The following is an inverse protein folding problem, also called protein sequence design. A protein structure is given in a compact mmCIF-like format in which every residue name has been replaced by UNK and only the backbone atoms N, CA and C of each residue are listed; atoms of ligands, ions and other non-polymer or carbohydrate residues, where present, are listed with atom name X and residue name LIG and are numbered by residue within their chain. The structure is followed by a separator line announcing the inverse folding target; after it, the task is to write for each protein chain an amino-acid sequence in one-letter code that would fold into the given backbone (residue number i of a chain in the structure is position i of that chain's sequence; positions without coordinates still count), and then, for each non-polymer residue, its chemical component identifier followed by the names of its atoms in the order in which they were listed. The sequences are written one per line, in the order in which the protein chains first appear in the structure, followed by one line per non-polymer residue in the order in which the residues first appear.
data_IF_821944365980
#
_entry.id   IF_821944365980
#
_cell.length_a   1.000
_cell.length_b   1.000
_cell.length_c   1.000
_cell.angle_alpha   90.00
_cell.angle_beta   90.00
_cell.angle_gamma   90.00
#
_symmetry.space_group_name_H-M   'P 1'
#
loop_
_entity.id
_entity.type
_entity.pdbx_description
1 polymer ?
#
# COMPACT_ATOMS: atom_id res chain seq x y z
N UNK A 1 -3.16 -22.04 -33.76
CA UNK A 1 -3.33 -22.10 -32.50
C UNK A 1 -2.87 -23.30 -31.10
N UNK A 2 -2.85 -24.51 -31.64
CA UNK A 2 -2.13 -25.73 -30.77
C UNK A 2 -1.25 -26.25 -31.11
N UNK A 3 -0.35 -25.29 -32.42
CA UNK A 3 1.42 -25.89 -31.91
C UNK A 3 2.21 -25.13 -30.93
N UNK A 4 1.93 -24.13 -30.49
CA UNK A 4 2.70 -23.37 -29.50
C UNK A 4 2.19 -23.94 -28.37
N UNK A 5 0.90 -24.60 -27.95
CA UNK A 5 0.90 -24.78 -26.71
C UNK A 5 0.57 -26.55 -26.56
N UNK A 6 1.14 -27.41 -26.00
CA UNK A 6 0.69 -28.92 -25.86
C UNK A 6 -0.10 -28.72 -25.26
N UNK A 7 -1.37 -29.26 -25.49
CA UNK A 7 -2.41 -29.80 -24.31
C UNK A 7 -2.10 -30.43 -22.96
N UNK A 8 -0.98 -30.97 -23.46
CA UNK A 8 -0.40 -31.35 -21.33
C UNK A 8 -0.03 -30.45 -20.53
N UNK A 9 0.15 -28.59 -20.89
CA UNK A 9 1.05 -27.69 -20.50
C UNK A 9 -0.36 -26.91 -20.36
N UNK A 10 -1.51 -27.46 -20.10
CA UNK A 10 -3.37 -26.22 -20.30
C UNK A 10 -2.88 -25.99 -18.45
N UNK A 11 -3.00 -27.01 -17.81
CA UNK A 11 -2.91 -26.51 -16.33
C UNK A 11 -1.66 -25.79 -15.91
N UNK A 12 -0.97 -25.89 -16.16
CA UNK A 12 0.57 -25.10 -16.01
C UNK A 12 0.33 -23.44 -16.24
N UNK A 13 0.10 -23.53 -17.99
CA UNK A 13 -0.63 -22.25 -18.27
C UNK A 13 -0.73 -20.40 -17.34
N UNK A 14 -1.76 -20.98 -16.94
CA UNK A 14 -1.90 -19.98 -15.78
C UNK A 14 -1.00 -19.43 -14.62
N UNK A 15 -0.43 -20.58 -14.16
CA UNK A 15 1.03 -20.55 -13.13
C UNK A 15 1.78 -19.83 -13.92
N UNK A 16 2.59 -20.31 -15.44
CA UNK A 16 2.94 -19.49 -15.83
C UNK A 16 2.99 -17.89 -16.30
N UNK A 17 1.87 -17.47 -17.02
CA UNK A 17 0.80 -16.22 -16.59
C UNK A 17 1.32 -15.49 -15.27
N UNK A 18 1.09 -15.90 -14.36
CA UNK A 18 1.28 -15.37 -13.22
C UNK A 18 2.53 -15.41 -12.82
N UNK A 19 3.49 -15.92 -13.26
CA UNK A 19 5.11 -16.25 -12.50
C UNK A 19 5.52 -14.67 -12.71
N UNK A 20 6.21 -13.91 -14.16
CA UNK A 20 6.27 -12.51 -13.59
C UNK A 20 5.44 -11.80 -12.84
N UNK A 21 4.02 -11.79 -12.23
CA UNK A 21 3.50 -11.12 -11.09
C UNK A 21 4.34 -11.68 -9.37
N UNK A 22 4.31 -13.17 -10.00
CA UNK A 22 4.61 -13.76 -8.30
C UNK A 22 6.19 -13.35 -8.30
N UNK A 23 7.21 -13.57 -9.24
CA UNK A 23 8.48 -13.12 -9.17
C UNK A 23 8.76 -11.54 -8.59
N UNK A 24 8.22 -10.47 -9.18
CA UNK A 24 8.24 -8.85 -9.07
C UNK A 24 7.66 -9.18 -7.42
N UNK A 25 6.16 -9.70 -6.66
CA UNK A 25 5.84 -10.12 -5.67
C UNK A 25 6.90 -10.48 -4.70
N UNK A 26 7.41 -11.32 -5.42
CA UNK A 26 8.62 -11.93 -4.52
C UNK A 26 9.87 -11.52 -3.99
N UNK A 27 10.19 -10.69 -4.92
CA UNK A 27 11.36 -9.55 -4.92
C UNK A 27 10.81 -8.47 -3.30
N UNK A 28 10.09 -8.13 -3.53
CA UNK A 28 9.42 -7.01 -2.80
C UNK A 28 9.72 -7.91 -1.19
N UNK A 29 8.81 -8.87 -1.18
CA UNK A 29 8.84 -9.71 0.05
C UNK A 29 10.35 -9.90 0.25
N UNK A 30 11.88 -10.53 -0.55
CA UNK A 30 12.71 -10.41 -0.27
C UNK A 30 13.45 -9.13 0.64
N UNK A 31 12.88 -7.75 -0.06
CA UNK A 31 12.96 -6.71 0.82
C UNK A 31 12.71 -6.05 2.15
N UNK A 32 11.24 -6.87 2.23
CA UNK A 32 10.80 -6.77 3.60
C UNK A 32 11.57 -7.70 4.76
N UNK A 33 12.06 -9.11 4.30
CA UNK A 33 12.69 -9.76 4.95
C UNK A 33 14.16 -8.89 5.52
N UNK A 34 15.14 -8.46 4.37
CA UNK A 34 16.07 -7.32 4.59
C UNK A 34 15.62 -6.14 5.63
N UNK A 35 14.80 -5.37 5.51
CA UNK A 35 14.59 -5.10 6.35
C UNK A 35 13.47 -4.98 7.85
N UNK A 36 13.40 -6.62 7.89
CA UNK A 36 12.99 -6.92 9.25
C UNK A 36 14.13 -7.20 10.31
N UNK A 37 15.08 -7.74 9.58
CA UNK A 37 16.35 -8.37 9.87
C UNK A 37 17.44 -7.41 10.18
N UNK A 38 17.64 -6.30 9.32
CA UNK A 38 18.01 -5.02 9.98
C UNK A 38 17.16 -3.88 11.09
N UNK A 39 15.81 -4.52 11.09
CA UNK A 39 15.32 -3.76 12.52
C UNK A 39 15.21 -4.11 13.98
N UNK A 40 15.63 -5.60 14.05
CA UNK A 40 16.02 -6.38 14.88
C UNK A 40 17.43 -6.09 15.51
N UNK A 41 18.45 -5.19 14.37
CA UNK A 41 20.07 -5.57 15.10
C UNK A 41 19.92 -3.66 15.58
N UNK A 42 20.42 -3.47 16.18
CA UNK A 42 21.34 -1.82 16.81
C UNK A 42 21.80 -1.59 15.73
N UNK A 43 21.84 -0.27 15.46
CA UNK A 43 23.02 0.66 14.77
C UNK A 43 24.19 1.47 15.75
N UNK A 44 25.41 0.76 15.23
CA UNK A 44 26.29 1.29 16.38
C UNK A 44 26.33 3.31 14.88
N UNK A 45 25.99 4.10 15.45
CA UNK A 45 26.03 5.23 15.35
C UNK A 45 27.29 5.95 15.16
N UNK A 46 28.15 5.37 15.63
CA UNK A 46 29.89 5.98 15.67
C UNK A 46 30.83 4.95 14.12
N UNK A 47 30.25 3.92 14.20
CA UNK A 47 30.98 2.90 13.41
C UNK A 47 29.87 2.43 12.12
N UNK A 48 28.87 2.92 12.03
CA UNK A 48 28.08 2.41 10.97
C UNK A 48 27.63 1.32 10.88
N UNK A 49 27.57 0.46 11.67
CA UNK A 49 27.56 -1.21 11.44
C UNK A 49 26.50 -1.42 12.10
N UNK A 50 25.67 -2.27 11.90
CA UNK A 50 24.64 -3.23 12.46
C UNK A 50 25.09 -4.33 13.61
N UNK A 51 24.89 -4.26 14.85
CA UNK A 51 25.17 -5.24 15.94
C UNK A 51 25.51 -6.43 15.20
N UNK A 52 26.00 -7.38 15.32
CA UNK A 52 25.72 -9.08 15.58
C UNK A 52 24.77 -9.56 16.38
N UNK A 53 24.41 -8.91 17.09
CA UNK A 53 23.25 -9.28 18.13
C UNK A 53 22.24 -9.04 17.65
N UNK A 54 20.79 -9.75 18.17
CA UNK A 54 20.01 -9.66 17.67
C UNK A 54 18.92 -9.04 18.96
N UNK A 55 18.05 -7.63 19.11
CA UNK A 55 17.31 -6.90 19.91
C UNK A 55 16.15 -6.20 19.45
N UNK A 56 15.60 -6.18 20.89
CA UNK A 56 14.07 -5.74 20.35
C UNK A 56 14.05 -3.86 20.86
N UNK A 57 15.64 -3.48 20.87
CA UNK A 57 15.67 -2.38 21.52
C UNK A 57 15.15 -0.87 20.77
N UNK A 58 14.75 -1.03 19.72
CA UNK A 58 14.85 -0.43 18.83
C UNK A 58 13.15 -0.40 18.14
N UNK A 59 12.26 -1.36 18.28
CA UNK A 59 10.89 -1.09 18.78
C UNK A 59 10.97 -0.39 19.89
N UNK A 60 11.32 -1.13 21.14
CA UNK A 60 11.13 0.06 22.90
C UNK A 60 11.59 1.26 22.19
N UNK A 61 12.17 1.56 21.62
CA UNK A 61 12.85 3.31 21.87
C UNK A 61 11.83 3.86 20.89
N UNK A 62 11.10 3.19 19.24
CA UNK A 62 10.34 3.83 18.82
C UNK A 62 8.81 4.22 19.20
N UNK A 63 8.57 3.40 20.37
CA UNK A 63 7.45 3.37 21.04
C UNK A 63 7.29 4.21 22.43
N UNK A 64 8.50 4.79 22.57
CA UNK A 64 9.21 5.69 23.98
C UNK A 64 9.53 6.74 23.66
N UNK A 65 9.97 6.53 22.71
CA UNK A 65 10.74 8.21 22.06
C UNK A 65 9.65 9.65 22.03
N UNK A 66 9.31 10.67 22.36
CA UNK A 66 8.23 11.36 22.32
C UNK A 66 8.32 12.10 21.00
N UNK A 67 9.25 11.64 19.82
CA UNK A 67 9.02 12.59 18.67
C UNK A 67 8.24 11.61 17.71
N UNK A 68 8.76 10.05 18.08
CA UNK A 68 8.40 9.28 17.10
C UNK A 68 6.13 8.96 17.54
N UNK A 69 6.32 9.27 18.47
CA UNK A 69 4.85 8.92 18.81
C UNK A 69 4.00 10.31 18.25
N UNK A 70 4.28 11.55 18.49
CA UNK A 70 3.87 12.64 18.24
C UNK A 70 3.66 12.62 16.96
N UNK A 71 4.49 12.32 15.71
CA UNK A 71 4.51 12.58 14.68
C UNK A 71 3.63 11.40 14.11
N UNK A 72 3.63 9.91 14.67
CA UNK A 72 3.05 8.69 14.76
C UNK A 72 1.22 8.98 15.03
N UNK A 73 0.96 9.61 16.13
CA UNK A 73 -0.48 9.84 16.43
C UNK A 73 -0.97 10.56 15.58
N UNK A 74 0.26 12.42 14.93
CA UNK A 74 -0.41 13.01 14.20
C UNK A 74 -0.68 12.66 12.82
N UNK A 75 -0.26 11.74 12.54
CA UNK A 75 -0.36 10.89 10.91
C UNK A 75 -1.75 10.14 10.74
N UNK A 76 -2.23 9.82 11.80
CA UNK A 76 -2.94 8.64 12.21
C UNK A 76 -3.98 9.47 12.51
N UNK A 77 -4.29 10.27 13.32
CA UNK A 77 -5.13 11.16 12.88
C UNK A 77 -5.68 12.08 11.92
N UNK A 78 -4.93 12.59 11.33
CA UNK A 78 -4.67 13.59 10.14
C UNK A 78 -5.44 12.12 8.63
N UNK A 79 -4.94 10.58 8.56
CA UNK A 79 -5.27 9.69 8.13
C UNK A 79 -6.72 9.50 8.50
N UNK A 80 -7.12 9.51 9.46
CA UNK A 80 -8.84 9.71 10.11
C UNK A 80 -9.68 10.51 9.42
N UNK A 81 -9.52 12.08 9.60
CA UNK A 81 -9.51 12.91 9.25
C UNK A 81 -10.18 12.73 7.71
N UNK A 82 -9.30 13.13 7.08
CA UNK A 82 -9.01 12.79 5.38
C UNK A 82 -10.01 11.63 5.21
N UNK A 83 -10.19 10.38 5.87
CA UNK A 83 -10.90 9.54 5.12
C UNK A 83 -12.66 9.69 6.01
N UNK A 84 -12.59 9.93 7.11
CA UNK A 84 -14.22 10.33 7.30
C UNK A 84 -14.44 11.61 6.44
N UNK A 85 -13.74 12.97 6.18
CA UNK A 85 -14.06 13.73 5.39
C UNK A 85 -14.22 13.56 4.31
N UNK A 86 -13.52 12.36 3.24
CA UNK A 86 -13.73 11.95 2.19
C UNK A 86 -15.13 11.47 1.59
N UNK A 87 -15.50 10.45 2.76
CA UNK A 87 -16.73 9.92 2.75
C UNK A 87 -17.74 10.56 2.76
N UNK A 88 -17.51 11.57 4.07
CA UNK A 88 -19.07 12.69 4.18
C UNK A 88 -19.14 13.26 2.68
N UNK A 89 -18.15 13.47 1.88
CA UNK A 89 -18.18 13.83 0.61
C UNK A 89 -18.57 13.37 -0.63
N UNK A 90 -17.88 11.85 -0.49
CA UNK A 90 -18.00 11.17 -2.16
C UNK A 90 -19.08 10.40 -1.69
N UNK A 91 -19.87 10.02 -0.40
CA UNK A 91 -21.24 9.54 -0.53
C UNK A 91 -21.90 10.50 -1.43
N UNK A 92 -22.48 11.52 -0.78
CA UNK A 92 -23.93 12.40 -1.63
C UNK A 92 -23.42 12.60 -3.00
N UNK A 93 -22.06 12.84 -2.90
CA UNK A 93 -21.68 12.97 -4.30
C UNK A 93 -21.98 12.02 -5.27
N UNK A 94 -21.72 10.40 -5.21
CA UNK A 94 -21.80 9.19 -6.18
C UNK A 94 -23.29 9.07 -5.44
N UNK A 95 -23.99 9.17 -4.60
CA UNK A 95 -25.33 9.25 -4.28
C UNK A 95 -26.74 9.85 -5.27
N UNK A 96 -25.96 11.03 -5.76
CA UNK A 96 -26.46 12.17 -6.65
C UNK A 96 -26.01 11.43 -7.89
N UNK A 97 -24.92 11.20 -8.12
CA UNK A 97 -24.73 10.89 -9.56
C UNK A 97 -25.08 10.07 -9.98
N UNK A 98 -25.69 8.65 -9.12
CA UNK A 98 -26.96 7.67 -9.91
C UNK A 98 -27.91 7.74 -9.60
N UNK A 99 -28.34 8.72 -8.90
CA UNK A 99 -30.03 8.78 -8.01
C UNK A 99 -30.26 9.87 -9.45
N UNK A 100 -29.48 10.90 -9.93
CA UNK A 100 -30.34 12.06 -11.11
C UNK A 100 -30.37 11.62 -11.83
N UNK A 101 -31.70 12.07 -12.40
CA UNK A 101 -32.56 11.78 -14.00
C UNK A 101 -32.35 12.87 -14.46
N UNK A 102 -31.67 13.58 -14.61
CA UNK A 102 -30.79 14.74 -15.31
C UNK A 102 -29.40 14.53 -15.60
N UNK A 103 -29.37 14.02 -17.69
CA UNK A 103 -28.47 13.51 -18.27
C UNK A 103 -27.53 14.77 -18.13
N UNK A 104 -27.61 16.00 -18.06
CA UNK A 104 -26.47 16.95 -18.26
C UNK A 104 -25.76 17.39 -16.70
N UNK A 105 -26.74 17.00 -15.58
CA UNK A 105 -26.26 17.27 -14.12
C UNK A 105 -25.34 15.71 -14.42
N UNK A 106 -25.78 14.58 -14.33
CA UNK A 106 -24.63 13.38 -14.32
C UNK A 106 -23.10 13.74 -15.08
N UNK A 107 -23.50 14.67 -16.28
CA UNK A 107 -22.08 14.55 -17.02
C UNK A 107 -21.37 15.67 -16.46
N UNK A 108 -21.79 16.85 -15.97
CA UNK A 108 -21.26 17.22 -15.29
C UNK A 108 -20.49 16.84 -13.69
N UNK A 109 -21.19 16.35 -12.95
CA UNK A 109 -20.72 15.57 -12.10
C UNK A 109 -19.18 14.89 -11.88
N UNK A 110 -19.82 13.67 -13.07
CA UNK A 110 -18.73 12.80 -14.42
C UNK A 110 -17.35 13.31 -13.84
N UNK A 111 -17.49 14.92 -15.22
CA UNK A 111 -16.41 15.49 -15.59
C UNK A 111 -15.99 16.31 -13.95
N UNK A 112 -16.50 16.66 -13.31
CA UNK A 112 -15.35 17.55 -12.26
C UNK A 112 -15.39 16.16 -11.69
N UNK A 113 -15.35 15.19 -11.86
CA UNK A 113 -14.52 14.22 -10.64
C UNK A 113 -13.08 13.67 -11.93
N UNK A 114 -13.58 13.63 -13.14
CA UNK A 114 -12.07 13.21 -13.94
C UNK A 114 -11.48 14.33 -14.32
N UNK A 115 -11.38 15.62 -14.19
CA UNK A 115 -10.28 16.71 -14.35
C UNK A 115 -9.66 16.71 -12.97
N UNK A 116 -8.73 16.50 -13.52
CA UNK A 116 -7.66 16.40 -12.96
C UNK A 116 -7.23 18.09 -11.97
N UNK A 117 -7.54 17.92 -10.68
CA UNK A 117 -7.49 19.13 -9.91
C UNK A 117 -5.65 19.47 -9.88
#
# INVERSE_FOLDING_TARGET
AAAIWPTRFRRATPYLMLLPAVLLVGLLVLGLIQITDASLRTLDTTTFRFSDDYSIANFRRALTEPLFLVVAQRSLVAALIVTVVTLVFAFPYAYLMVRTRSPGLRKFLLIALFLPF
#
